data_IF_972927226057
#
_entry.id   IF_972927226057
#
_cell.length_a   1.000
_cell.length_b   1.000
_cell.length_c   1.000
_cell.angle_alpha   90.00
_cell.angle_beta   90.00
_cell.angle_gamma   90.00
#
_symmetry.space_group_name_H-M   'P 1'
#
loop_
_entity.id
_entity.type
_entity.pdbx_description
1 polymer ?
#
# COMPACT_ATOMS: atom_id res chain seq x y z
N UNK A 1 -9.11 9.00 1.59
CA UNK A 1 -10.10 8.88 1.53
C UNK A 1 -10.94 8.43 2.35
N UNK A 2 -12.24 8.34 2.04
CA UNK A 2 -13.41 8.18 3.00
C UNK A 2 -13.90 6.62 2.56
N UNK A 3 -14.07 5.30 3.61
CA UNK A 3 -14.45 4.29 3.34
C UNK A 3 -15.96 4.42 3.14
N UNK A 4 -16.74 3.17 2.80
CA UNK A 4 -18.27 3.41 3.01
C UNK A 4 -18.31 3.02 4.30
N UNK A 5 -17.55 2.76 5.28
CA UNK A 5 -18.20 2.32 6.48
C UNK A 5 -17.81 3.30 7.83
N UNK A 6 -17.35 4.30 6.88
CA UNK A 6 -17.15 6.00 7.49
C UNK A 6 -15.48 6.37 8.27
N UNK A 7 -14.65 5.01 7.92
CA UNK A 7 -13.57 4.78 8.42
C UNK A 7 -12.64 5.74 6.93
N UNK A 8 -11.42 6.51 7.65
CA UNK A 8 -11.17 6.92 7.20
C UNK A 8 -9.30 6.17 6.84
N UNK A 9 -8.78 6.46 5.58
CA UNK A 9 -7.61 6.26 5.43
C UNK A 9 -6.56 6.86 4.56
N UNK A 10 -5.45 7.37 4.25
CA UNK A 10 -4.12 8.02 4.12
C UNK A 10 -3.46 6.84 2.96
N UNK A 11 -3.21 6.86 2.06
CA UNK A 11 -2.47 7.31 1.10
C UNK A 11 -0.99 7.77 0.54
N UNK A 12 -0.09 7.32 0.50
CA UNK A 12 1.02 7.94 0.41
C UNK A 12 1.41 7.91 -1.38
N UNK A 13 1.34 8.73 -1.69
CA UNK A 13 1.59 8.36 -3.29
C UNK A 13 2.69 9.20 -4.23
N UNK A 14 3.32 8.01 -5.07
CA UNK A 14 4.47 8.35 -5.81
C UNK A 14 4.51 8.59 -7.29
N UNK A 15 5.16 9.24 -7.96
CA UNK A 15 5.12 8.93 -9.35
C UNK A 15 6.15 8.87 -9.72
N UNK A 16 6.38 7.97 -10.87
CA UNK A 16 7.90 7.69 -11.58
C UNK A 16 7.71 9.10 -12.93
N UNK A 17 9.43 9.30 -12.22
CA UNK A 17 9.40 11.10 -12.89
C UNK A 17 10.30 10.80 -14.24
N UNK A 18 11.18 9.87 -14.12
CA UNK A 18 12.30 8.84 -14.47
C UNK A 18 12.46 7.97 -15.19
N UNK A 19 12.36 7.13 -15.96
CA UNK A 19 12.57 6.27 -16.70
C UNK A 19 11.76 5.41 -17.51
N UNK A 20 12.52 5.18 -19.26
CA UNK A 20 11.99 4.57 -19.90
C UNK A 20 11.18 3.04 -19.92
N UNK A 21 12.04 2.74 -18.96
CA UNK A 21 11.24 1.30 -18.54
C UNK A 21 9.85 1.26 -19.04
N UNK A 22 8.81 0.42 -19.87
CA UNK A 22 8.04 -0.12 -19.90
C UNK A 22 7.11 -0.54 -18.71
N UNK A 23 8.23 -1.35 -18.42
CA UNK A 23 7.82 -2.25 -17.78
C UNK A 23 7.41 -2.01 -16.00
N UNK A 24 7.50 -0.85 -15.69
CA UNK A 24 7.47 -0.01 -14.21
C UNK A 24 5.99 0.88 -14.17
N UNK A 25 5.44 0.70 -13.15
CA UNK A 25 3.97 1.37 -13.12
C UNK A 25 4.57 3.16 -12.71
N UNK A 26 3.55 3.57 -13.54
CA UNK A 26 4.19 5.40 -13.32
C UNK A 26 3.52 5.56 -12.15
N UNK A 27 2.56 5.28 -11.20
CA UNK A 27 2.24 5.23 -9.80
C UNK A 27 2.18 4.17 -9.08
N UNK A 28 3.16 4.67 -8.37
CA UNK A 28 2.31 3.78 -6.96
C UNK A 28 1.95 4.23 -5.69
N UNK A 29 0.80 4.06 -4.94
CA UNK A 29 0.26 3.91 -3.49
C UNK A 29 0.39 3.42 -2.13
N UNK A 30 1.07 3.78 -1.31
CA UNK A 30 1.62 3.18 0.20
C UNK A 30 0.38 3.32 1.09
N UNK A 31 -0.21 2.39 1.23
CA UNK A 31 -0.83 2.62 2.47
C UNK A 31 -0.52 1.64 3.46
N UNK A 32 -0.23 1.74 4.93
CA UNK A 32 0.71 1.54 5.76
C UNK A 32 -0.09 1.58 7.21
N UNK A 33 -1.59 2.33 7.56
CA UNK A 33 -2.25 2.42 8.60
C UNK A 33 -1.64 3.66 9.56
N UNK A 34 -0.65 3.73 9.19
CA UNK A 34 0.53 5.37 9.84
C UNK A 34 -0.15 6.55 8.85
N UNK A 35 -0.21 7.50 9.51
CA UNK A 35 -0.87 9.02 8.61
C UNK A 35 0.19 10.16 9.45
N UNK A 36 1.37 9.70 9.79
CA UNK A 36 2.94 10.38 10.16
C UNK A 36 3.93 9.57 9.97
N UNK A 37 5.30 10.18 10.35
CA UNK A 37 6.26 9.77 9.79
C UNK A 37 6.51 8.57 10.48
N UNK A 38 6.00 7.49 10.35
CA UNK A 38 6.75 6.01 11.18
C UNK A 38 6.80 5.00 10.26
N UNK A 39 8.27 4.27 10.84
CA UNK A 39 8.51 2.79 10.14
C UNK A 39 7.14 1.94 10.49
N UNK A 40 7.08 1.31 8.78
CA UNK A 40 5.65 0.41 9.05
C UNK A 40 6.21 -1.11 9.12
N UNK A 41 5.21 -1.30 9.45
CA UNK A 41 5.23 -2.68 10.16
C UNK A 41 4.69 -3.63 9.21
N UNK A 42 3.88 -3.48 8.48
CA UNK A 42 3.23 -4.22 6.78
C UNK A 42 2.89 -2.89 6.61
N UNK A 43 2.72 -3.64 4.74
CA UNK A 43 1.94 -2.04 3.93
C UNK A 43 1.65 -3.04 3.12
N UNK A 44 0.08 -2.20 2.66
CA UNK A 44 -0.27 -1.67 1.42
C UNK A 44 -0.02 -1.87 0.04
N UNK A 45 0.35 -1.83 -1.09
CA UNK A 45 0.84 -1.40 -2.20
C UNK A 45 0.12 -1.35 -3.31
N UNK A 46 -0.46 -0.33 -4.11
CA UNK A 46 -1.24 -0.20 -5.20
C UNK A 46 -0.36 0.35 -6.62
N UNK A 47 -0.24 -0.16 -7.47
CA UNK A 47 0.54 -0.06 -8.47
C UNK A 47 0.18 -0.08 -9.88
N UNK A 48 0.20 0.78 -10.89
CA UNK A 48 -0.85 1.29 -12.27
C UNK A 48 -0.19 2.91 -12.85
N UNK A 49 -0.96 2.85 -14.01
CA UNK A 49 -0.70 4.03 -15.34
C UNK A 49 -1.29 4.73 -14.70
N UNK A 50 -2.70 4.69 -14.00
CA UNK A 50 -3.62 5.51 -13.98
C UNK A 50 -3.85 5.67 -12.63
N UNK A 51 -3.90 7.26 -12.12
CA UNK A 51 -3.64 7.39 -10.31
C UNK A 51 -5.28 7.57 -10.22
N UNK A 52 -6.15 8.51 -10.94
CA UNK A 52 -7.35 8.31 -10.49
C UNK A 52 -8.39 6.62 -10.60
N UNK A 53 -8.01 5.41 -11.41
CA UNK A 53 -8.36 4.25 -11.16
C UNK A 53 -7.42 3.83 -9.80
N UNK A 54 -6.07 4.09 -9.36
CA UNK A 54 -5.85 3.33 -8.27
C UNK A 54 -6.41 4.12 -7.01
N UNK A 55 -6.24 5.15 -6.83
CA UNK A 55 -7.20 5.95 -5.59
C UNK A 55 -9.17 4.95 -5.50
N UNK A 56 -9.57 4.69 -6.82
CA UNK A 56 -10.87 4.08 -6.50
C UNK A 56 -10.83 2.55 -6.55
N UNK A 57 -9.82 1.65 -6.49
CA UNK A 57 -9.29 0.49 -5.96
C UNK A 57 -9.15 -0.28 -4.75
N UNK A 58 -10.10 -0.98 -4.35
CA UNK A 58 -10.53 -1.14 -2.94
C UNK A 58 -10.57 -2.76 -3.25
N UNK A 59 -10.68 -3.45 -3.72
CA UNK A 59 -10.47 -5.10 -3.97
C UNK A 59 -9.23 -5.94 -4.02
N UNK A 60 -8.28 -4.90 -5.18
CA UNK A 60 -6.91 -5.54 -4.48
C UNK A 60 -6.08 -4.81 -4.03
N UNK A 61 -5.00 -4.97 -3.01
CA UNK A 61 -4.26 -4.68 -2.16
C UNK A 61 -3.31 -5.54 -1.22
N UNK A 62 -2.52 -5.63 -2.79
CA UNK A 62 -1.11 -6.50 -2.09
C UNK A 62 -0.32 -6.15 -1.12
N UNK A 63 -0.44 -7.09 -0.19
CA UNK A 63 0.30 -6.71 0.85
C UNK A 63 1.71 -7.49 1.51
N UNK A 64 2.69 -6.82 1.85
CA UNK A 64 3.88 -6.61 2.19
C UNK A 64 4.24 -6.71 3.84
N UNK A 65 5.35 -8.10 4.06
CA UNK A 65 5.82 -7.91 5.35
C UNK A 65 7.06 -7.68 5.14
N UNK A 66 7.92 -7.45 6.75
CA UNK A 66 9.58 -7.59 6.29
C UNK A 66 9.72 -9.30 5.92
N UNK A 67 10.99 -9.48 5.55
CA UNK A 67 11.20 -10.25 5.03
C UNK A 67 12.24 -11.08 6.07
N UNK A 68 12.72 -10.62 6.97
CA UNK A 68 13.15 -11.61 8.41
C UNK A 68 12.14 -12.30 8.91
N UNK A 69 10.41 -11.94 8.53
CA UNK A 69 9.75 -12.89 9.74
C UNK A 69 9.57 -14.29 8.97
N UNK A 70 9.17 -14.88 9.65
CA UNK A 70 8.78 -16.44 9.69
C UNK A 70 6.93 -16.32 9.42
N UNK A 71 6.53 -17.50 8.33
CA UNK A 71 5.38 -17.68 8.40
C UNK A 71 4.22 -17.50 9.72
N UNK A 72 4.82 -18.02 10.73
CA UNK A 72 4.01 -17.76 12.22
C UNK A 72 4.40 -16.86 12.76
N UNK A 73 5.10 -15.95 12.97
CA UNK A 73 5.14 -14.53 13.26
C UNK A 73 4.67 -13.60 12.05
N UNK A 74 4.14 -14.01 10.45
CA UNK A 74 3.23 -13.28 10.15
C UNK A 74 1.86 -13.29 10.45
N UNK A 75 1.62 -14.36 10.92
CA UNK A 75 0.37 -14.93 11.10
C UNK A 75 -0.15 -14.50 12.50
N UNK A 76 0.85 -14.32 13.48
CA UNK A 76 0.44 -13.00 14.75
C UNK A 76 0.37 -12.00 14.26
N UNK A 77 1.07 -11.50 13.67
CA UNK A 77 0.97 -9.90 13.66
C UNK A 77 -0.18 -10.20 12.88
N UNK A 78 -0.68 -10.74 11.62
CA UNK A 78 -2.36 -10.61 11.00
C UNK A 78 -3.75 -10.54 12.10
N UNK A 79 -3.42 -11.28 13.40
CA UNK A 79 -4.00 -11.68 14.11
C UNK A 79 -4.50 -10.51 15.21
N UNK A 80 -2.89 -10.00 15.12
CA UNK A 80 -3.11 -8.76 16.10
C UNK A 80 -3.49 -7.39 15.61
N UNK A 81 -3.58 -7.20 14.26
CA UNK A 81 -4.06 -5.91 13.55
C UNK A 81 -5.83 -5.73 13.32
#
# INVERSE_FOLDING_TARGET
>A
MKYPKGNRGVRFMFKLVDGNDKDLPKFIQFSDHNIAPKKAEHFHIFMGNDNDALLKEMDNWPTYYPSKLNKDQIKEEMLAH
#
